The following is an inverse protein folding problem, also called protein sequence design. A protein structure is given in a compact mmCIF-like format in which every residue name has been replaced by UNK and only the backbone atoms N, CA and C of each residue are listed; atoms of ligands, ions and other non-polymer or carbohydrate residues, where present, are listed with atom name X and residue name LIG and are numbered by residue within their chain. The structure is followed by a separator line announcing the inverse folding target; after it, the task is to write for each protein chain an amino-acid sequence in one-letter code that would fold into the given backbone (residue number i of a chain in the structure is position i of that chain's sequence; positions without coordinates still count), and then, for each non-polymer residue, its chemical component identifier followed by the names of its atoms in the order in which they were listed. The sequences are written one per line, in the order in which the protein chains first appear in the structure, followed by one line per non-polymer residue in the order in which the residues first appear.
data_IF_658420475909
#
_entry.id   IF_658420475909
#
_cell.length_a   1.000
_cell.length_b   1.000
_cell.length_c   1.000
_cell.angle_alpha   90.00
_cell.angle_beta   90.00
_cell.angle_gamma   90.00
#
_symmetry.space_group_name_H-M   'P 1'
#
loop_
_entity.id
_entity.type
_entity.pdbx_description
1 polymer ?
#
# COMPACT_ATOMS: atom_id res chain seq x y z
N UNK A 1 -0.29 -6.61 -16.38
CA UNK A 1 -1.28 -6.51 -15.31
C UNK A 1 -1.07 -7.69 -14.72
N UNK A 2 -1.19 -7.49 -13.16
CA UNK A 2 -0.86 -8.97 -12.33
C UNK A 2 -1.46 -10.20 -13.24
N UNK A 3 -2.99 -9.73 -13.15
CA UNK A 3 -4.01 -10.91 -13.98
C UNK A 3 -3.31 -11.79 -14.76
N UNK A 4 -3.03 -10.76 -15.91
CA UNK A 4 -2.42 -11.55 -17.32
C UNK A 4 -0.88 -12.42 -16.98
N UNK A 5 -0.57 -11.46 -15.97
CA UNK A 5 1.10 -13.38 -15.89
C UNK A 5 0.05 -14.07 -14.76
N UNK A 6 -0.87 -14.40 -14.21
CA UNK A 6 -1.03 -15.05 -13.36
C UNK A 6 -2.54 -15.29 -13.46
N UNK A 7 -2.81 -16.31 -15.09
CA UNK A 7 -4.39 -16.07 -14.97
C UNK A 7 -5.75 -16.66 -14.17
N UNK A 8 -4.90 -17.36 -12.87
CA UNK A 8 -5.73 -17.95 -11.88
C UNK A 8 -6.29 -17.20 -11.00
N UNK A 9 -5.03 -15.59 -10.88
CA UNK A 9 -5.65 -14.27 -10.00
C UNK A 9 -7.22 -14.28 -10.06
N UNK A 10 -8.17 -14.01 -9.58
CA UNK A 10 -9.13 -13.14 -9.80
C UNK A 10 -9.07 -11.80 -9.37
N UNK A 11 -8.71 -10.92 -10.66
CA UNK A 11 -8.44 -9.37 -9.64
C UNK A 11 -9.65 -8.75 -9.07
N UNK A 12 -9.36 -8.33 -8.14
CA UNK A 12 -10.64 -6.82 -7.60
C UNK A 12 -9.49 -5.66 -8.00
N UNK A 13 -10.30 -4.77 -8.70
CA UNK A 13 -9.56 -2.92 -8.80
C UNK A 13 -10.42 -2.48 -7.86
N UNK A 14 -10.02 -2.11 -6.84
CA UNK A 14 -11.00 -0.34 -5.63
C UNK A 14 -10.80 0.37 -5.81
N UNK A 15 -11.60 1.21 -6.57
CA UNK A 15 -11.12 2.50 -6.36
C UNK A 15 -12.26 3.59 -5.76
N UNK A 16 -12.49 5.02 -5.86
CA UNK A 16 -13.77 5.88 -5.97
C UNK A 16 -14.52 5.74 -6.90
N UNK A 17 -15.61 6.16 -6.40
CA UNK A 17 -16.82 5.44 -7.73
C UNK A 17 -16.83 6.47 -8.92
N UNK A 18 -16.31 7.66 -8.85
CA UNK A 18 -15.82 8.14 -10.12
C UNK A 18 -14.88 8.06 -10.68
N UNK A 19 -13.83 7.33 -9.96
CA UNK A 19 -12.46 6.74 -10.87
C UNK A 19 -12.88 5.13 -11.46
N UNK A 20 -13.64 4.13 -11.12
CA UNK A 20 -13.84 3.25 -11.21
C UNK A 20 -15.08 3.51 -12.57
N UNK A 21 -15.90 4.65 -12.34
CA UNK A 21 -16.84 4.69 -13.59
C UNK A 21 -16.20 5.05 -15.00
N UNK A 22 -14.93 5.25 -14.77
CA UNK A 22 -14.28 5.39 -16.55
C UNK A 22 -12.99 4.61 -16.49
N UNK A 23 -13.16 2.99 -15.70
CA UNK A 23 -12.25 2.04 -15.28
C UNK A 23 -12.48 1.26 -16.72
N UNK A 24 -11.45 0.86 -17.95
CA UNK A 24 -12.02 0.34 -19.05
C UNK A 24 -11.42 -1.54 -18.15
N UNK A 25 -12.36 -2.11 -19.34
CA UNK A 25 -12.55 -3.75 -18.37
C UNK A 25 -11.15 -4.38 -19.05
N UNK A 26 -10.58 -4.89 -18.21
CA UNK A 26 -9.71 -6.06 -18.29
C UNK A 26 -10.20 -7.45 -17.84
N UNK A 27 -9.30 -8.41 -18.68
CA UNK A 27 -9.58 -9.88 -18.18
C UNK A 27 -9.26 -10.10 -16.89
N UNK A 28 -10.14 -10.79 -16.28
CA UNK A 28 -9.86 -11.46 -15.09
C UNK A 28 -10.01 -10.11 -13.78
N UNK A 29 -10.69 -9.16 -14.14
CA UNK A 29 -10.78 -7.97 -13.25
C UNK A 29 -12.25 -7.30 -12.97
N UNK A 30 -12.76 -7.45 -12.04
CA UNK A 30 -13.68 -7.02 -11.23
C UNK A 30 -13.55 -5.39 -10.70
N UNK A 31 -14.36 -4.85 -10.96
CA UNK A 31 -14.13 -2.73 -10.63
C UNK A 31 -15.22 -3.05 -10.01
N UNK A 32 -14.71 -2.74 -8.77
CA UNK A 32 -15.08 -1.97 -7.39
C UNK A 32 -15.69 -0.84 -6.79
N UNK A 33 -16.16 -0.15 -6.99
CA UNK A 33 -15.97 1.34 -6.13
C UNK A 33 -16.69 0.97 -4.55
N UNK A 34 -15.50 2.07 -3.69
CA UNK A 34 -15.89 2.60 -3.03
C UNK A 34 -15.00 3.72 -2.30
N UNK A 35 -15.30 3.79 -0.71
CA UNK A 35 -14.11 4.65 -0.05
C UNK A 35 -13.55 3.23 1.14
N UNK A 36 -11.95 3.58 0.86
CA UNK A 36 -11.38 2.75 1.61
C UNK A 36 -11.15 2.56 2.97
N UNK A 37 -11.33 4.13 3.81
CA UNK A 37 -11.49 4.03 5.04
C UNK A 37 -13.02 4.05 5.76
N UNK A 38 -14.00 3.40 4.86
CA UNK A 38 -14.83 2.81 5.01
C UNK A 38 -15.26 1.56 5.10
N UNK A 39 -14.79 0.77 4.09
CA UNK A 39 -14.02 -0.71 3.92
C UNK A 39 -13.20 -0.78 3.13
N UNK A 40 -12.90 -1.83 2.79
CA UNK A 40 -12.23 -2.38 1.73
C UNK A 40 -12.90 -4.13 1.07
N UNK A 41 -12.69 -4.50 -0.21
CA UNK A 41 -13.34 -5.57 -0.49
C UNK A 41 -12.54 -6.75 -0.07
N UNK A 42 -13.52 -7.79 0.44
CA UNK A 42 -12.88 -8.87 1.04
C UNK A 42 -11.83 -9.64 -0.32
N UNK A 43 -10.64 -10.47 0.10
CA UNK A 43 -9.48 -11.09 -0.59
C UNK A 43 -8.77 -11.77 0.22
N UNK A 44 -8.30 -12.89 -0.83
CA UNK A 44 -6.79 -13.65 -0.06
C UNK A 44 -5.64 -12.71 0.05
N UNK A 45 -5.36 -11.56 -0.83
CA UNK A 45 -4.47 -11.17 -0.46
C UNK A 45 -5.19 -9.71 -0.96
N UNK A 46 -4.58 -8.63 -0.41
CA UNK A 46 -5.04 -7.25 -0.44
C UNK A 46 -3.34 -6.46 -1.15
N UNK A 47 -3.42 -5.70 -1.71
CA UNK A 47 -2.75 -5.02 -2.76
C UNK A 47 -2.54 -3.62 -2.47
N UNK A 48 -1.21 -3.03 -2.32
CA UNK A 48 -1.34 -1.39 -2.29
C UNK A 48 0.10 -1.03 -2.53
N UNK A 49 -0.26 0.11 -3.73
CA UNK A 49 0.84 0.51 -4.28
C UNK A 49 0.96 1.88 -4.26
N UNK A 50 1.80 2.56 -3.46
CA UNK A 50 1.84 3.88 -3.93
C UNK A 50 0.21 4.73 -2.69
N UNK A 51 0.28 3.91 -1.42
CA UNK A 51 -1.15 4.76 -1.23
C UNK A 51 -0.80 5.81 0.32
N UNK A 52 -0.30 4.56 1.52
CA UNK A 52 0.56 5.11 2.45
C UNK A 52 0.83 6.33 2.76
N UNK A 53 2.09 6.42 1.87
CA UNK A 53 2.49 7.64 1.93
C UNK A 53 1.66 9.05 1.30
N UNK A 54 0.79 9.16 0.79
CA UNK A 54 -0.34 10.09 0.46
C UNK A 54 -1.05 10.34 1.68
N UNK A 55 -1.11 9.43 3.15
CA UNK A 55 -1.93 9.55 4.38
C UNK A 55 -0.72 10.17 5.16
N UNK A 56 -1.55 10.83 6.19
CA UNK A 56 -0.83 10.58 8.45
C UNK A 56 -1.05 9.26 8.67
N UNK A 57 -0.42 9.07 9.78
CA UNK A 57 -0.24 8.17 10.51
C UNK A 57 -1.69 7.30 10.97
N UNK A 58 -2.62 8.30 11.73
CA UNK A 58 -3.99 7.92 11.73
C UNK A 58 -5.03 7.27 11.06
N UNK A 59 -4.82 8.40 9.36
CA UNK A 59 -5.59 7.55 8.11
C UNK A 59 -4.69 6.36 8.01
N UNK A 60 -3.54 6.61 7.76
CA UNK A 60 -2.92 4.59 7.63
C UNK A 60 -3.26 3.76 8.65
N UNK A 61 -3.16 4.48 9.82
CA UNK A 61 -4.10 2.79 11.09
C UNK A 61 -5.16 2.88 10.47
N UNK A 62 -6.46 3.60 10.07
CA UNK A 62 -7.77 3.64 10.02
C UNK A 62 -7.76 2.51 8.61
N UNK A 63 -6.65 2.55 7.99
CA UNK A 63 -7.24 2.23 6.54
C UNK A 63 -6.28 0.45 6.48
N UNK A 64 -5.65 0.34 7.23
CA UNK A 64 -5.07 -0.58 7.57
C UNK A 64 -5.83 -1.74 8.45
N UNK A 65 -6.44 -1.09 9.54
CA UNK A 65 -7.46 -1.78 9.84
C UNK A 65 -8.63 -2.57 9.62
N UNK A 66 -9.15 -1.68 8.22
CA UNK A 66 -9.95 -1.85 7.50
C UNK A 66 -9.56 -2.77 6.71
N UNK A 67 -8.29 -3.44 5.98
CA UNK A 67 -7.71 -4.43 5.13
C UNK A 67 -7.46 -5.26 6.37
N UNK A 68 -6.96 -5.44 7.31
CA UNK A 68 -6.78 -6.30 8.24
C UNK A 68 -8.09 -7.09 8.46
N UNK A 69 -9.58 -6.49 8.58
CA UNK A 69 -10.78 -7.16 8.85
C UNK A 69 -11.37 -7.72 7.44
N UNK A 70 -10.83 -7.06 6.04
CA UNK A 70 -10.97 -7.80 5.10
C UNK A 70 -10.44 -8.82 4.39
N UNK A 71 -9.44 -9.31 5.33
CA UNK A 71 -8.69 -10.34 5.05
C UNK A 71 -9.08 -12.29 5.56
N UNK A 72 -8.78 -13.22 5.21
CA UNK A 72 -8.98 -14.57 6.00
C UNK A 72 -7.54 -14.53 6.69
N UNK A 73 -7.66 -15.10 8.10
CA UNK A 73 -6.92 -15.92 8.91
C UNK A 73 -5.36 -16.06 7.93
N UNK A 74 -4.71 -16.44 6.93
CA UNK A 74 -4.54 -16.51 6.07
C UNK A 74 -3.65 -15.46 5.29
N UNK A 75 -4.63 -14.54 5.18
CA UNK A 75 -4.29 -13.37 4.44
C UNK A 75 -3.65 -12.49 4.50
N UNK A 76 -3.23 -11.69 3.32
CA UNK A 76 -1.74 -10.87 3.64
C UNK A 76 -2.07 -9.27 3.13
N UNK A 77 -1.46 -8.40 3.12
CA UNK A 77 -1.90 -6.99 2.83
C UNK A 77 -0.26 -7.08 2.05
N UNK A 78 0.09 -6.42 0.89
CA UNK A 78 1.03 -6.47 -0.08
C UNK A 78 1.21 -4.85 -0.30
N UNK A 79 2.13 -4.23 0.17
CA UNK A 79 2.32 -2.97 0.02
C UNK A 79 3.65 -2.26 -0.74
N UNK A 80 3.48 -1.53 -1.69
CA UNK A 80 4.64 -1.33 -2.90
C UNK A 80 4.79 0.43 -2.20
N UNK A 81 6.06 0.81 -1.50
CA UNK A 81 6.31 2.06 -0.99
C UNK A 81 7.59 2.56 -1.43
N UNK A 82 8.08 3.66 -1.04
CA UNK A 82 9.20 3.99 -1.05
C UNK A 82 9.25 3.85 0.37
N UNK A 83 10.50 3.56 1.02
CA UNK A 83 10.94 3.26 1.86
C UNK A 83 12.31 4.50 2.66
N UNK A 84 11.96 4.96 3.34
CA UNK A 84 13.12 6.37 3.82
C UNK A 84 14.34 5.74 4.35
N UNK A 85 15.22 6.29 4.11
CA UNK A 85 16.78 5.49 4.87
C UNK A 85 16.98 5.94 6.12
N UNK A 86 17.38 5.43 7.07
CA UNK A 86 17.88 6.26 8.65
C UNK A 86 18.57 6.93 8.71
N UNK A 87 19.54 6.95 7.72
CA UNK A 87 20.80 8.12 7.45
C UNK A 87 20.90 8.40 5.83
N UNK A 88 20.84 9.52 5.44
CA UNK A 88 21.04 9.86 4.05
C UNK A 88 22.09 9.28 3.71
N UNK A 89 22.28 8.99 2.17
CA UNK A 89 23.09 8.81 1.48
C UNK A 89 23.58 9.91 0.48
N UNK A 90 24.80 10.32 0.43
CA UNK A 90 24.87 11.13 -1.15
C UNK A 90 24.29 10.73 -2.13
N UNK A 91 23.79 9.71 -2.52
CA UNK A 91 23.56 9.33 -3.50
C UNK A 91 22.26 9.99 -4.41
N UNK A 92 22.20 9.57 -5.52
CA UNK A 92 20.81 10.52 -6.38
C UNK A 92 19.81 9.74 -5.92
N UNK A 93 19.72 8.41 -5.67
CA UNK A 93 18.27 7.69 -5.34
C UNK A 93 17.58 8.34 -3.55
N UNK A 94 18.60 8.56 -3.13
CA UNK A 94 18.53 8.76 -1.72
C UNK A 94 18.12 10.04 -1.81
N UNK A 95 18.73 11.38 -2.47
CA UNK A 95 17.85 12.29 -2.43
C UNK A 95 16.85 12.36 -3.23
N UNK A 96 16.32 11.41 -4.14
CA UNK A 96 14.96 11.47 -4.56
C UNK A 96 13.99 10.92 -3.67
N UNK A 97 14.61 9.95 -2.47
CA UNK A 97 13.16 9.51 -1.29
C UNK A 97 13.19 10.84 -0.57
N UNK A 98 14.03 11.73 -0.25
CA UNK A 98 13.91 12.85 0.37
C UNK A 98 13.06 13.68 0.10
N UNK A 99 13.14 14.25 -1.37
CA UNK A 99 12.80 15.24 -2.12
C UNK A 99 11.08 14.59 -2.54
N UNK A 100 10.63 12.64 -2.39
CA UNK A 100 9.48 12.60 -2.42
C UNK A 100 9.06 12.79 -1.35
N UNK A 101 9.53 12.53 -0.03
CA UNK A 101 9.55 12.99 1.32
C UNK A 101 8.26 14.17 1.52
N UNK A 102 9.48 15.57 1.27
CA UNK A 102 8.74 16.63 1.34
C UNK A 102 7.53 16.71 0.03
N UNK A 103 7.72 16.43 -0.86
CA UNK A 103 6.49 16.38 -1.44
C UNK A 103 4.98 15.94 -1.54
N UNK A 104 4.90 15.12 -0.54
CA UNK A 104 4.10 14.46 0.34
C UNK A 104 3.48 14.73 1.32
N UNK A 105 4.66 15.93 2.07
CA UNK A 105 4.34 16.71 3.16
C UNK A 105 3.38 17.97 2.80
N UNK A 106 4.17 18.44 1.56
CA UNK A 106 3.51 19.65 0.90
C UNK A 106 2.08 19.57 0.66
N UNK A 107 2.19 18.42 -0.40
CA UNK A 107 0.92 18.74 -1.31
C UNK A 107 0.10 17.68 -0.69
N UNK A 108 -0.02 16.80 0.18
CA UNK A 108 -1.11 16.02 0.46
C UNK A 108 -0.93 15.49 2.33
N UNK A 109 -0.09 16.00 2.77
CA UNK A 109 0.14 16.18 4.08
C UNK A 109 0.39 14.85 5.10
N UNK A 110 0.87 14.14 3.87
CA UNK A 110 1.54 12.61 3.94
C UNK A 110 3.06 12.72 3.89
N UNK A 111 3.75 11.67 4.54
CA UNK A 111 5.42 11.35 4.31
C UNK A 111 5.41 10.15 3.77
N UNK A 112 7.01 9.96 3.92
CA UNK A 112 7.51 8.81 3.25
C UNK A 112 7.76 8.11 4.50
N UNK A 113 7.78 6.71 4.87
CA UNK A 113 8.27 6.34 6.09
C UNK A 113 9.53 5.50 6.06
N UNK A 114 10.06 5.08 7.48
CA UNK A 114 11.01 4.17 7.56
C UNK A 114 10.11 2.87 7.65
N UNK A 115 11.24 1.78 7.94
CA UNK A 115 10.67 0.27 7.64
C UNK A 115 10.29 0.31 9.15
N UNK A 116 10.61 1.03 9.66
CA UNK A 116 10.29 0.67 11.53
C UNK A 116 8.92 1.24 11.41
N UNK A 117 8.58 2.48 11.17
CA UNK A 117 7.09 3.27 10.99
C UNK A 117 6.17 2.81 10.48
N UNK A 118 6.41 1.27 9.24
CA UNK A 118 5.89 0.91 8.45
C UNK A 118 5.87 -0.61 9.35
N UNK A 119 5.87 -1.26 10.14
CA UNK A 119 6.24 -2.38 11.11
C UNK A 119 5.31 -2.04 12.24
N UNK A 120 5.56 -0.74 13.01
CA UNK A 120 4.31 0.01 13.83
C UNK A 120 3.10 -0.15 13.17
N UNK A 121 2.79 0.88 12.49
CA UNK A 121 1.75 1.02 11.44
C UNK A 121 0.85 -0.75 11.86
N UNK A 122 1.72 -1.53 10.72
CA UNK A 122 1.09 -2.98 10.30
C UNK A 122 0.89 -3.32 12.36
N UNK A 123 1.66 -3.16 13.28
CA UNK A 123 1.28 -3.72 14.56
C UNK A 123 -0.04 -3.61 14.95
N UNK A 124 0.21 -1.67 14.86
CA UNK A 124 -1.55 -1.33 15.61
C UNK A 124 -2.18 -1.53 15.07
N UNK A 125 -2.49 -2.19 13.48
CA UNK A 125 -3.94 -2.11 12.76
C UNK A 125 -4.01 -3.81 13.20
N UNK A 126 -3.05 -4.15 13.92
CA UNK A 126 -3.21 -5.95 14.43
C UNK A 126 -2.51 -7.11 13.43
N UNK A 127 -1.45 -6.70 12.39
CA UNK A 127 -1.25 -7.73 11.94
C UNK A 127 0.16 -8.33 12.77
N UNK A 128 0.29 -9.19 12.46
CA UNK A 128 1.63 -9.90 13.20
C UNK A 128 2.51 -10.54 12.87
N UNK A 129 2.97 -10.47 11.60
CA UNK A 129 4.26 -10.75 11.07
C UNK A 129 4.48 -9.47 10.03
N UNK A 130 5.62 -9.30 9.67
CA UNK A 130 6.37 -8.25 8.87
C UNK A 130 7.52 -8.62 8.29
N UNK A 131 7.54 -8.61 6.60
CA UNK A 131 8.66 -8.75 5.97
C UNK A 131 8.94 -7.64 4.86
N UNK A 132 9.93 -7.17 4.52
CA UNK A 132 10.40 -5.93 4.00
C UNK A 132 11.12 -6.54 2.07
N UNK A 133 11.04 -6.75 1.22
CA UNK A 133 11.57 -6.65 -0.02
C UNK A 133 12.59 -5.97 -0.40
N UNK A 134 13.99 -4.91 -0.80
CA UNK A 134 13.83 -4.28 -1.48
C UNK A 134 13.65 -4.58 -3.19
N UNK A 135 13.23 -3.69 -3.88
CA UNK A 135 13.23 -4.16 -5.52
C UNK A 135 14.23 -3.04 -6.32
N UNK A 136 13.58 -1.65 -6.42
CA UNK A 136 15.00 -0.71 -7.24
C UNK A 136 14.28 0.37 -6.70
N UNK A 137 15.33 1.61 -6.72
CA UNK A 137 14.85 2.60 -6.48
C UNK A 137 14.37 3.41 -4.88
N UNK A 138 15.14 2.55 -3.92
CA UNK A 138 14.20 3.11 -2.60
C UNK A 138 12.61 1.92 -2.93
N UNK A 139 12.17 1.60 -3.73
CA UNK A 139 10.78 1.09 -3.73
C UNK A 139 10.91 -0.19 -3.03
N UNK A 140 10.06 -0.87 -2.07
CA UNK A 140 10.04 -1.94 -1.16
C UNK A 140 8.88 -2.72 -1.40
N UNK A 141 8.83 -4.21 -1.62
CA UNK A 141 7.00 -4.74 -1.10
C UNK A 141 7.96 -4.82 0.20
N UNK A 142 6.48 -4.66 0.85
CA UNK A 142 6.29 -5.36 2.08
C UNK A 142 5.33 -5.62 2.36
N UNK A 143 5.60 -6.90 3.02
CA UNK A 143 4.09 -7.88 3.46
C UNK A 143 3.76 -7.81 5.07
N UNK A 144 2.26 -7.40 4.84
CA UNK A 144 2.33 -7.49 6.35
C UNK A 144 1.02 -9.12 6.73
N UNK A 145 1.27 -10.08 7.69
CA UNK A 145 0.68 -11.28 7.60
C UNK A 145 -0.15 -10.79 8.49
N UNK A 146 -1.31 -11.53 8.32
CA UNK A 146 -2.35 -11.37 9.46
C UNK A 146 -2.19 -12.43 10.50
#
# INVERSE_FOLDING_TARGET
MITSRHPRIKGINFDLPHVISEAPSFPGVEHVSGDMFVGVPQGDTIFMKWILHDWNDEQCSKLLKNCWKALPEKGKLIVVEYVLPLLPDPNLNSRGAFHLDLNMMVFLGGKERTQKEFEALALEAGFSGFTSTYISMYTWVIEFKK
#
